data_IF_188088294128
#
_entry.id   IF_188088294128
#
_cell.length_a   1.000
_cell.length_b   1.000
_cell.length_c   1.000
_cell.angle_alpha   90.00
_cell.angle_beta   90.00
_cell.angle_gamma   90.00
#
_symmetry.space_group_name_H-M   'P 1'
#
loop_
_entity.id
_entity.type
_entity.pdbx_description
1 polymer ?
#
# COMPACT_ATOMS: atom_id res chain seq x y z
N UNK A 1 -6.85 18.92 4.00
CA UNK A 1 -5.43 17.82 4.21
C UNK A 1 -6.00 16.48 3.91
N UNK A 2 -5.25 15.67 3.32
CA UNK A 2 -5.46 14.04 2.84
C UNK A 2 -5.82 12.86 4.33
N UNK A 3 -6.53 12.24 4.50
CA UNK A 3 -6.54 11.58 5.38
C UNK A 3 -6.39 9.91 5.22
N UNK A 4 -5.79 9.15 5.59
CA UNK A 4 -6.05 7.64 4.74
C UNK A 4 -6.25 6.69 6.83
N UNK A 5 -6.34 5.27 6.30
CA UNK A 5 -6.00 4.22 7.15
C UNK A 5 -6.02 3.15 6.49
N UNK A 6 -4.79 2.32 7.16
CA UNK A 6 -4.66 1.14 6.86
C UNK A 6 -4.94 -0.07 7.68
N UNK A 7 -5.11 -1.17 7.06
CA UNK A 7 -5.59 -2.04 7.59
C UNK A 7 -4.71 -3.24 7.46
N UNK A 8 -4.58 -4.31 8.20
CA UNK A 8 -3.53 -5.93 7.46
C UNK A 8 -4.33 -6.90 7.98
N UNK A 9 -4.25 -7.50 7.20
CA UNK A 9 -4.60 -8.91 7.08
C UNK A 9 -3.31 -9.75 7.31
N UNK A 10 -3.29 -9.94 8.91
CA UNK A 10 -1.65 -11.45 8.52
C UNK A 10 -1.88 -12.29 8.13
N UNK A 11 -3.18 -13.04 8.28
CA UNK A 11 -3.15 -14.21 7.76
C UNK A 11 -3.35 -14.20 6.11
N UNK A 12 -3.27 -13.45 5.33
CA UNK A 12 -3.21 -12.87 4.11
C UNK A 12 -2.09 -12.18 3.34
N UNK A 13 -1.43 -11.86 4.26
CA UNK A 13 -0.14 -10.95 3.72
C UNK A 13 -0.68 -9.61 3.42
N UNK A 14 -2.38 -9.09 3.25
CA UNK A 14 -3.05 -8.38 2.36
C UNK A 14 -2.92 -6.80 3.67
N UNK A 15 -2.62 -6.02 2.28
CA UNK A 15 -2.80 -4.36 2.73
C UNK A 15 -3.08 -3.43 2.18
N UNK A 16 -4.93 -3.26 2.61
CA UNK A 16 -5.16 -2.45 2.47
C UNK A 16 -5.61 -1.08 2.92
N UNK A 17 -5.19 0.35 2.10
CA UNK A 17 -5.13 1.54 2.57
C UNK A 17 -6.73 2.45 1.94
N UNK A 18 -7.42 3.12 2.71
CA UNK A 18 -8.69 3.91 2.52
C UNK A 18 -7.97 5.08 2.58
N UNK A 19 -8.59 5.88 1.75
CA UNK A 19 -8.88 7.58 1.23
C UNK A 19 -9.42 7.50 2.09
N UNK A 20 -9.46 8.42 3.39
CA UNK A 20 -10.66 8.98 4.21
C UNK A 20 -11.37 10.31 3.52
N UNK A 21 -10.28 10.92 3.60
CA UNK A 21 -11.52 12.41 3.10
C UNK A 21 -9.56 13.05 2.67
N UNK A 22 -10.06 14.16 1.63
CA UNK A 22 -9.37 14.75 0.61
C UNK A 22 -9.54 15.53 -0.39
N UNK A 23 -8.12 15.56 -1.43
CA UNK A 23 -7.99 15.73 -2.46
C UNK A 23 -7.97 14.64 -3.23
N UNK A 24 -8.57 14.36 -4.52
CA UNK A 24 -8.21 13.05 -5.60
C UNK A 24 -6.52 12.81 -5.89
N UNK A 25 -6.11 11.77 -5.54
CA UNK A 25 -4.74 11.45 -6.10
C UNK A 25 -4.24 10.78 -7.47
N UNK A 26 -3.76 11.00 -7.98
CA UNK A 26 -3.18 10.19 -9.14
C UNK A 26 -2.10 9.09 -8.52
N UNK A 27 -2.76 8.04 -8.50
CA UNK A 27 -1.48 7.27 -8.03
C UNK A 27 -0.61 6.81 -9.22
N UNK A 28 -0.22 7.56 -9.98
CA UNK A 28 1.02 7.51 -11.10
C UNK A 28 2.33 8.04 -10.69
N UNK A 29 1.67 9.35 -9.84
CA UNK A 29 2.81 10.34 -8.84
C UNK A 29 2.95 9.53 -7.79
N UNK A 30 2.36 8.64 -6.96
CA UNK A 30 2.69 7.91 -5.48
C UNK A 30 3.66 7.01 -5.70
N UNK A 31 4.39 7.49 -4.69
CA UNK A 31 5.64 6.14 -4.31
C UNK A 31 5.00 5.73 -2.97
N UNK A 32 5.16 4.20 -2.81
CA UNK A 32 5.03 3.60 -1.33
C UNK A 32 6.13 2.98 -1.27
N UNK A 33 6.54 3.46 0.27
CA UNK A 33 7.54 2.79 1.32
C UNK A 33 6.72 1.72 1.92
N UNK A 34 6.85 0.21 2.27
CA UNK A 34 6.50 -0.48 2.92
C UNK A 34 7.80 -1.11 4.18
N UNK A 35 7.62 -1.22 5.64
CA UNK A 35 8.24 -1.89 6.15
C UNK A 35 7.42 -2.46 7.30
N UNK A 36 8.28 -3.70 7.58
CA UNK A 36 7.59 -4.71 8.85
C UNK A 36 8.76 -4.71 9.82
N UNK A 37 8.09 -4.31 11.02
CA UNK A 37 8.79 -4.35 12.15
C UNK A 37 10.01 -3.46 12.10
N UNK A 38 10.34 -2.53 10.93
CA UNK A 38 11.35 -1.72 10.91
C UNK A 38 11.87 -1.72 9.74
N UNK A 39 12.23 -2.67 9.35
CA UNK A 39 13.00 -3.92 8.12
C UNK A 39 11.91 -3.31 6.98
N UNK A 40 12.05 -2.68 5.74
CA UNK A 40 11.70 -2.21 4.50
C UNK A 40 11.91 -3.61 3.64
N UNK A 41 10.75 -3.32 2.60
CA UNK A 41 10.33 -4.80 1.97
C UNK A 41 11.42 -4.35 1.06
N UNK A 42 12.36 -5.67 0.74
CA UNK A 42 12.99 -5.71 -0.63
C UNK A 42 12.40 -5.93 -1.62
N UNK A 43 11.11 -5.71 -1.93
CA UNK A 43 10.93 -5.38 -3.25
C UNK A 43 9.23 -4.36 -2.63
N UNK A 44 9.09 -3.49 -3.08
CA UNK A 44 8.37 -2.18 -3.10
C UNK A 44 7.52 -2.12 -4.01
N UNK A 45 6.19 -1.87 -3.43
CA UNK A 45 4.83 -1.66 -4.62
C UNK A 45 5.23 -0.60 -5.44
N UNK A 46 5.20 -1.50 -6.88
CA UNK A 46 5.24 -0.45 -7.71
C UNK A 46 4.20 0.19 -8.79
N UNK A 47 3.68 0.98 -7.98
CA UNK A 47 2.34 1.25 -8.12
C UNK A 47 2.58 2.42 -9.47
N UNK A 48 1.07 2.30 -9.92
CA UNK A 48 -0.06 1.31 -10.51
C UNK A 48 0.62 0.30 -10.50
N UNK A 49 0.12 -1.22 -10.62
CA UNK A 49 0.50 -2.31 -11.49
C UNK A 49 -0.47 -3.63 -11.56
N UNK A 50 -0.21 -4.53 -12.73
CA UNK A 50 -0.66 -5.25 -12.62
C UNK A 50 -0.35 -6.99 -12.06
N UNK A 51 0.32 -6.96 -11.78
CA UNK A 51 1.50 -7.96 -11.42
C UNK A 51 3.01 -7.38 -10.95
N UNK A 52 3.50 -7.99 -9.80
CA UNK A 52 5.10 -7.57 -9.43
C UNK A 52 5.77 -8.00 -8.92
N UNK A 53 7.20 -8.38 -9.08
CA UNK A 53 7.78 -9.45 -7.85
C UNK A 53 7.86 -9.33 -6.90
N UNK A 54 7.38 -10.39 -5.80
CA UNK A 54 7.19 -9.47 -4.51
C UNK A 54 5.82 -9.60 -3.77
N UNK A 55 4.92 -9.81 -4.96
CA UNK A 55 3.42 -9.62 -4.53
C UNK A 55 2.68 -10.59 -5.48
N UNK A 56 1.79 -11.26 -4.36
CA UNK A 56 0.83 -12.24 -4.97
C UNK A 56 -0.36 -11.50 -5.96
N UNK A 57 -0.49 -12.14 -6.71
CA UNK A 57 -1.52 -11.36 -7.87
C UNK A 57 -1.93 -9.97 -8.17
N UNK A 58 -2.61 -9.56 -8.87
CA UNK A 58 -3.09 -7.85 -9.15
C UNK A 58 -3.24 -7.13 -7.78
N UNK A 59 -3.07 -6.23 -7.51
CA UNK A 59 -3.41 -4.95 -6.43
C UNK A 59 -5.25 -4.90 -7.26
N UNK A 60 -5.95 -4.34 -5.90
CA UNK A 60 -7.44 -4.01 -6.42
C UNK A 60 -7.28 -2.52 -6.75
N UNK A 61 -8.32 -1.98 -6.69
CA UNK A 61 -8.74 -0.67 -6.66
C UNK A 61 -7.64 0.39 -7.27
N UNK A 62 -7.43 1.50 -6.62
CA UNK A 62 -6.85 2.57 -7.56
C UNK A 62 -5.20 1.98 -8.00
N UNK A 63 -4.66 1.05 -7.32
CA UNK A 63 -3.06 0.91 -7.37
C UNK A 63 -3.49 -0.56 -8.53
N UNK A 64 -3.96 -1.50 -9.23
CA UNK A 64 -4.38 -1.41 -10.19
C UNK A 64 -4.22 -0.79 -11.49
N UNK A 65 -2.85 -0.63 -12.44
CA UNK A 65 -2.97 -0.18 -13.74
C UNK A 65 -4.43 -0.30 -14.66
N UNK A 66 -5.37 -1.06 -14.46
CA UNK A 66 -6.21 -1.59 -15.54
C UNK A 66 -7.63 -0.60 -14.95
N UNK A 67 -7.31 -0.33 -13.79
CA UNK A 67 -8.38 0.85 -13.12
C UNK A 67 -8.55 2.11 -12.92
N UNK A 68 -9.36 2.88 -12.87
CA UNK A 68 -9.22 4.34 -12.36
C UNK A 68 -7.97 4.74 -11.70
N UNK A 69 -6.60 5.27 -11.90
CA UNK A 69 -5.63 5.71 -11.55
C UNK A 69 -5.84 7.31 -10.20
N UNK A 70 -7.24 7.63 -10.48
CA UNK A 70 -7.36 8.77 -9.31
C UNK A 70 -8.14 7.38 -8.29
N UNK A 71 -7.12 7.62 -7.02
CA UNK A 71 -7.51 7.94 -5.59
C UNK A 71 -8.52 8.73 -5.01
N UNK A 72 -9.63 8.38 -4.62
CA UNK A 72 -10.82 9.44 -4.40
C UNK A 72 -11.08 8.98 -2.36
N UNK A 73 -12.00 9.71 -1.99
CA UNK A 73 -12.30 9.91 -0.82
C UNK A 73 -13.12 8.88 -0.80
N UNK A 74 -13.39 7.87 0.07
CA UNK A 74 -14.13 6.36 0.71
C UNK A 74 -13.82 5.23 -0.53
N UNK A 75 -12.66 5.87 -1.25
CA UNK A 75 -12.11 4.66 -2.04
C UNK A 75 -10.80 3.76 -1.45
N UNK A 76 -10.89 2.29 -1.36
CA UNK A 76 -9.66 1.30 -1.22
C UNK A 76 -8.68 0.84 -2.09
N UNK A 77 -7.71 0.70 -2.04
CA UNK A 77 -6.85 0.19 -2.63
C UNK A 77 -5.88 -1.01 -1.86
N UNK A 78 -6.02 -2.32 -2.30
CA UNK A 78 -5.19 -3.01 -1.39
C UNK A 78 -3.96 -3.82 -2.69
N UNK A 79 -3.03 -4.84 -1.94
CA UNK A 79 -2.33 -5.73 -2.22
C UNK A 79 -1.33 -6.43 -1.99
N UNK A 80 -1.29 -7.92 -2.04
CA UNK A 80 -1.01 -8.83 -1.04
C UNK A 80 0.94 -8.99 -1.23
N UNK A 81 1.69 -8.94 -0.38
CA UNK A 81 2.71 -9.52 -0.28
C UNK A 81 3.12 -10.79 -1.05
N UNK A 82 3.55 -11.25 -1.38
CA UNK A 82 4.07 -12.38 -0.98
C UNK A 82 5.05 -12.96 -0.38
N UNK A 83 5.34 -14.30 0.07
CA UNK A 83 6.05 -15.02 0.70
C UNK A 83 7.58 -15.16 0.53
N UNK A 84 7.79 -14.37 -0.65
CA UNK A 84 9.01 -14.60 -2.15
C UNK A 84 9.34 -13.27 -1.56
N UNK A 85 8.94 -12.35 -1.27
CA UNK A 85 9.23 -11.25 -0.23
C UNK A 85 10.08 -11.01 0.87
N UNK A 86 10.70 -10.50 1.39
CA UNK A 86 11.28 -10.09 2.57
C UNK A 86 11.24 -8.66 3.03
N UNK A 87 10.97 -8.71 4.31
CA UNK A 87 10.53 -9.43 5.39
C UNK A 87 8.95 -10.18 5.42
N UNK A 88 8.48 -10.55 5.64
CA UNK A 88 7.40 -11.24 5.09
C UNK A 88 6.24 -10.86 6.51
N UNK A 89 4.88 -10.73 6.60
CA UNK A 89 3.97 -10.24 7.25
C UNK A 89 3.89 -11.53 7.92
N UNK A 90 3.45 -11.25 9.04
CA UNK A 90 2.75 -12.21 10.45
C UNK A 90 1.87 -11.59 11.01
N UNK A 91 0.72 -12.39 11.90
CA UNK A 91 0.23 -11.77 12.70
C UNK A 91 0.57 -11.06 13.94
N UNK A 92 0.59 -10.33 14.09
CA UNK A 92 1.31 -9.14 15.31
C UNK A 92 2.25 -8.41 14.78
N UNK A 93 2.95 -8.49 13.52
CA UNK A 93 3.71 -7.47 13.04
C UNK A 93 3.62 -5.97 12.80
N UNK A 94 4.14 -4.66 13.46
CA UNK A 94 4.09 -3.76 13.03
C UNK A 94 4.62 -3.64 11.46
N UNK A 95 3.38 -3.00 10.28
CA UNK A 95 3.59 -2.76 9.52
C UNK A 95 3.38 -1.22 9.10
N UNK A 96 4.19 -0.81 8.57
CA UNK A 96 4.64 0.66 8.32
C UNK A 96 4.39 1.41 6.60
N UNK A 97 3.28 1.92 6.64
CA UNK A 97 3.51 2.24 5.03
C UNK A 97 3.60 4.19 4.81
N UNK A 98 4.85 4.49 4.34
CA UNK A 98 4.73 5.67 3.86
C UNK A 98 4.01 6.17 2.20
N UNK A 99 3.43 6.61 2.31
CA UNK A 99 2.77 7.60 1.42
C UNK A 99 3.74 8.48 0.52
N UNK A 100 4.44 8.59 -0.64
CA UNK A 100 4.64 9.92 -1.04
C UNK A 100 4.30 10.13 -3.03
N UNK A 101 3.69 11.52 -2.65
CA UNK A 101 3.12 11.94 -4.21
C UNK A 101 4.40 13.41 -4.76
N UNK A 102 5.25 13.17 -5.38
CA UNK A 102 6.10 14.29 -6.54
C UNK A 102 7.35 13.92 -4.91
N UNK A 103 7.75 13.25 -4.68
CA UNK A 103 8.65 13.39 -3.46
C UNK A 103 8.45 14.19 -2.13
N UNK A 104 7.08 14.36 -1.99
CA UNK A 104 6.70 15.22 -0.81
C UNK A 104 5.65 14.01 0.16
N UNK A 105 6.30 13.68 0.89
CA UNK A 105 5.75 12.70 2.25
C UNK A 105 4.26 13.59 2.74
N UNK A 106 3.42 12.58 1.94
CA UNK A 106 2.15 12.70 2.09
C UNK A 106 1.72 12.25 3.53
N UNK A 107 1.67 10.98 3.49
CA UNK A 107 1.35 10.17 4.89
C UNK A 107 2.48 9.51 5.50
N UNK A 108 2.44 9.03 6.95
CA UNK A 108 3.18 7.79 7.27
C UNK A 108 1.59 7.27 8.12
N UNK A 109 1.73 5.58 7.61
CA UNK A 109 0.68 4.74 8.38
C UNK A 109 0.83 3.65 9.16
N UNK A 110 0.49 3.39 10.51
CA UNK A 110 0.89 2.46 10.72
C UNK A 110 0.16 1.52 11.54
N UNK A 111 -0.20 0.04 11.26
CA UNK A 111 -1.17 -0.97 11.90
C UNK A 111 -0.10 -2.11 12.23
N UNK A 112 -1.08 -3.02 13.05
CA UNK A 112 -0.67 -4.31 13.43
C UNK A 112 -1.39 -5.53 12.67
N UNK A 113 -0.90 -6.48 11.71
CA UNK A 113 -1.39 -7.91 11.03
C UNK A 113 -1.82 -8.31 11.98
#
# INVERSE_FOLDING_TARGET
MAAFELTIDGGGSEITIEHATGDAIDVRELSLTVAVDGEELSEQPPVPFVGAVGFDGAPTGPFNAEASPHWRPGERASFRVAETNDPTIEVGDTVNVGLVVDGQLLAELEATA
#
